data_IF_740199912672
#
_entry.id   IF_740199912672
#
_cell.length_a   1.000
_cell.length_b   1.000
_cell.length_c   1.000
_cell.angle_alpha   90.00
_cell.angle_beta   90.00
_cell.angle_gamma   90.00
#
_symmetry.space_group_name_H-M   'P 1'
#
loop_
_entity.id
_entity.type
_entity.pdbx_description
1 polymer ?
#
# COMPACT_ATOMS: atom_id res chain seq x y z
N UNK A 1 -17.10 -35.14 -40.93
CA UNK A 1 -16.40 -35.10 -39.59
C UNK A 1 -15.87 -33.72 -39.33
N UNK A 2 -15.55 -32.98 -40.56
CA UNK A 2 -14.81 -31.63 -40.01
C UNK A 2 -15.67 -30.83 -39.58
N UNK A 3 -17.50 -30.65 -39.63
CA UNK A 3 -18.31 -29.75 -39.34
C UNK A 3 -18.12 -29.76 -37.53
N UNK A 4 -18.31 -31.56 -37.19
CA UNK A 4 -18.13 -32.10 -35.91
C UNK A 4 -17.00 -31.59 -35.19
N UNK A 5 -15.82 -31.03 -35.71
CA UNK A 5 -14.74 -31.33 -35.10
C UNK A 5 -14.58 -29.52 -35.04
N UNK A 6 -15.31 -28.36 -35.63
CA UNK A 6 -15.61 -27.10 -35.47
C UNK A 6 -16.16 -26.97 -34.34
N UNK A 7 -17.52 -27.59 -34.52
CA UNK A 7 -18.93 -27.43 -33.44
C UNK A 7 -18.23 -28.15 -31.94
N UNK A 8 -17.26 -29.19 -32.06
CA UNK A 8 -16.64 -29.72 -30.27
C UNK A 8 -15.86 -28.79 -29.20
N UNK A 9 -14.95 -28.21 -30.84
CA UNK A 9 -14.17 -26.86 -30.40
C UNK A 9 -15.01 -25.16 -30.15
N UNK A 10 -15.82 -25.04 -30.69
CA UNK A 10 -16.73 -23.88 -30.22
C UNK A 10 -17.14 -24.50 -28.83
N UNK A 11 -17.60 -25.75 -28.69
CA UNK A 11 -18.45 -26.03 -27.26
C UNK A 11 -16.98 -26.09 -25.98
N UNK A 12 -15.82 -26.54 -26.46
CA UNK A 12 -15.02 -26.49 -25.64
C UNK A 12 -14.41 -25.47 -25.23
N UNK A 13 -14.54 -24.37 -26.51
CA UNK A 13 -14.08 -22.70 -25.93
C UNK A 13 -15.56 -22.24 -25.33
N UNK A 14 -16.64 -22.53 -25.62
CA UNK A 14 -17.70 -22.22 -24.44
C UNK A 14 -17.79 -22.76 -23.03
N UNK A 15 -17.62 -23.85 -22.97
CA UNK A 15 -17.18 -24.63 -21.76
C UNK A 15 -16.06 -23.94 -20.88
N UNK A 16 -14.93 -23.68 -21.72
CA UNK A 16 -13.67 -23.09 -21.12
C UNK A 16 -13.66 -21.94 -20.85
N UNK A 17 -14.86 -21.11 -20.87
CA UNK A 17 -15.44 -19.81 -20.72
C UNK A 17 -14.65 -19.14 -19.54
N UNK A 18 -13.34 -18.88 -19.59
CA UNK A 18 -12.56 -17.86 -18.82
C UNK A 18 -13.29 -16.69 -19.30
N UNK A 19 -14.09 -16.31 -18.27
CA UNK A 19 -14.82 -14.88 -17.91
C UNK A 19 -13.51 -13.92 -17.82
N UNK A 20 -13.29 -12.92 -18.68
CA UNK A 20 -12.12 -12.36 -18.79
C UNK A 20 -12.94 -11.12 -18.00
N UNK A 21 -13.18 -11.45 -16.60
CA UNK A 21 -13.81 -10.36 -15.58
C UNK A 21 -13.22 -9.16 -15.64
N UNK A 22 -13.65 -8.32 -16.76
CA UNK A 22 -13.27 -6.91 -16.88
C UNK A 22 -13.27 -6.24 -15.63
N UNK A 23 -11.88 -6.13 -15.17
CA UNK A 23 -12.25 -5.12 -13.62
C UNK A 23 -12.77 -3.97 -14.39
N UNK A 24 -13.95 -3.43 -13.71
CA UNK A 24 -14.62 -1.72 -13.56
C UNK A 24 -13.92 -1.02 -13.30
N UNK A 25 -13.50 -0.08 -14.32
CA UNK A 25 -12.28 1.05 -13.70
C UNK A 25 -12.93 2.19 -13.45
N UNK A 26 -14.28 1.67 -13.56
CA UNK A 26 -15.49 2.78 -12.83
C UNK A 26 -15.47 2.95 -11.06
N UNK A 27 -14.91 2.08 -10.67
CA UNK A 27 -15.02 2.01 -9.04
C UNK A 27 -13.57 2.49 -8.57
N UNK A 28 -12.97 2.84 -9.04
CA UNK A 28 -11.56 3.39 -8.93
C UNK A 28 -11.15 5.10 -8.98
N UNK A 29 -11.09 5.67 -7.48
CA UNK A 29 -10.47 6.81 -7.41
C UNK A 29 -9.29 7.44 -6.79
N UNK A 30 -8.50 8.69 -7.12
CA UNK A 30 -7.50 9.37 -6.73
C UNK A 30 -8.15 10.27 -5.32
N UNK A 31 -7.50 10.52 -4.04
CA UNK A 31 -7.67 11.51 -3.03
C UNK A 31 -7.10 12.62 -3.68
N UNK A 32 -7.31 13.61 -3.30
CA UNK A 32 -5.96 15.11 -2.96
C UNK A 32 -4.65 14.77 -2.98
N UNK A 33 -4.57 13.77 -2.02
CA UNK A 33 -2.91 13.41 -2.15
C UNK A 33 -1.90 12.66 -2.80
N UNK A 34 -3.53 12.05 -4.16
CA UNK A 34 -2.89 11.16 -4.70
C UNK A 34 -2.87 9.83 -4.67
N UNK A 35 -3.67 9.63 -3.77
CA UNK A 35 -3.72 7.98 -3.23
C UNK A 35 -4.70 7.21 -3.64
N UNK A 36 -5.11 6.04 -4.02
CA UNK A 36 -5.37 5.32 -4.96
C UNK A 36 -6.55 4.67 -4.03
N UNK A 37 -7.86 4.80 -4.11
CA UNK A 37 -8.60 4.34 -3.61
C UNK A 37 -9.85 3.62 -4.59
N UNK A 38 -10.58 2.63 -3.76
CA UNK A 38 -11.37 1.44 -4.43
C UNK A 38 -12.40 1.16 -3.73
N UNK A 39 -13.59 1.21 -4.32
CA UNK A 39 -15.11 1.17 -4.05
C UNK A 39 -16.13 -0.21 -4.56
N UNK A 40 -15.56 -0.51 -5.26
CA UNK A 40 -16.01 -2.07 -5.82
C UNK A 40 -15.86 -3.10 -4.83
N UNK A 41 -15.64 -4.17 -5.60
CA UNK A 41 -16.35 -5.45 -4.84
C UNK A 41 -15.55 -6.77 -5.55
N UNK A 42 -14.19 -6.29 -5.98
CA UNK A 42 -12.68 -7.27 -5.54
C UNK A 42 -12.53 -7.42 -4.73
N UNK A 43 -12.47 -8.92 -4.63
CA UNK A 43 -11.66 -9.70 -3.09
C UNK A 43 -10.49 -11.03 -3.42
N UNK A 44 -9.85 -10.42 -3.93
CA UNK A 44 -8.96 -11.46 -4.79
C UNK A 44 -7.39 -10.38 -4.66
N UNK A 45 -6.49 -11.03 -4.06
CA UNK A 45 -5.27 -9.91 -4.17
C UNK A 45 -4.73 -10.36 -5.31
N UNK A 46 -3.16 -9.78 -5.70
CA UNK A 46 -2.42 -9.79 -7.37
C UNK A 46 -1.84 -11.33 -7.06
N UNK A 47 -1.66 -11.88 -6.07
CA UNK A 47 -1.54 -13.62 -6.03
C UNK A 47 -2.59 -14.39 -6.25
N UNK A 48 -3.82 -13.53 -6.38
CA UNK A 48 -5.28 -14.72 -6.67
C UNK A 48 -5.97 -15.20 -5.43
N UNK A 49 -5.26 -14.83 -4.06
CA UNK A 49 -5.52 -15.58 -2.84
C UNK A 49 -6.79 -14.35 -2.50
N UNK A 50 -7.68 -15.22 -2.18
CA UNK A 50 -9.11 -14.65 -1.23
C UNK A 50 -9.13 -14.18 -0.40
N UNK A 51 -9.54 -12.76 -0.49
CA UNK A 51 -9.42 -11.79 0.59
C UNK A 51 -10.24 -12.16 2.03
N UNK A 52 -9.70 -12.24 3.28
CA UNK A 52 -10.61 -12.52 4.53
C UNK A 52 -11.11 -11.07 4.99
N UNK A 53 -12.18 -11.70 5.43
CA UNK A 53 -13.61 -10.45 5.56
C UNK A 53 -13.13 -9.86 6.74
N UNK A 54 -13.41 -8.39 6.67
CA UNK A 54 -12.65 -7.49 7.04
C UNK A 54 -13.41 -7.35 8.46
N UNK A 55 -14.61 -7.84 9.39
CA UNK A 55 -15.18 -7.69 10.24
C UNK A 55 -14.38 -8.87 11.12
N UNK A 56 -14.18 -10.05 10.54
CA UNK A 56 -13.43 -11.10 11.49
C UNK A 56 -12.37 -10.71 12.60
N UNK A 57 -11.79 -9.91 11.69
CA UNK A 57 -10.02 -9.43 12.03
C UNK A 57 -10.34 -8.47 13.21
N UNK A 58 -11.49 -7.85 13.69
CA UNK A 58 -11.58 -6.25 14.72
C UNK A 58 -10.83 -6.68 15.57
N UNK A 59 -10.69 -8.35 16.39
CA UNK A 59 -10.60 -8.33 17.52
C UNK A 59 -8.88 -8.68 17.87
N UNK A 60 -8.17 -8.95 16.51
CA UNK A 60 -6.67 -9.60 15.78
C UNK A 60 -5.83 -8.26 15.52
N UNK A 61 -6.60 -7.21 15.65
CA UNK A 61 -6.16 -6.35 14.60
C UNK A 61 -5.12 -5.05 15.39
N UNK A 62 -5.60 -4.71 16.77
CA UNK A 62 -5.36 -4.00 17.70
C UNK A 62 -3.71 -3.69 17.88
N UNK A 63 -3.19 -5.27 17.56
CA UNK A 63 -1.80 -5.38 17.88
C UNK A 63 -0.92 -4.80 16.83
N UNK A 64 -2.14 -5.28 15.17
CA UNK A 64 -0.67 -5.21 14.03
C UNK A 64 -0.65 -3.65 13.50
N UNK A 65 -1.65 -2.91 13.74
CA UNK A 65 -1.54 -2.09 12.97
C UNK A 65 -2.09 -0.14 13.86
N UNK A 66 -2.00 -0.28 15.42
CA UNK A 66 -1.93 -0.02 16.31
C UNK A 66 -2.39 1.70 15.95
N UNK A 67 -3.52 1.22 15.20
CA UNK A 67 -4.67 2.73 14.64
C UNK A 67 -5.79 2.46 15.00
N UNK A 68 -6.38 3.21 16.43
CA UNK A 68 -7.41 2.57 17.02
C UNK A 68 -8.87 3.47 16.29
N UNK A 69 -8.61 4.06 14.90
CA UNK A 69 -9.72 4.33 14.07
C UNK A 69 -9.75 3.88 12.93
N UNK A 70 -8.77 2.85 12.75
CA UNK A 70 -9.19 1.95 11.38
C UNK A 70 -10.33 1.34 11.39
N UNK A 71 -11.15 0.81 12.09
CA UNK A 71 -13.01 0.41 11.79
C UNK A 71 -13.52 1.17 12.04
N UNK A 72 -13.58 2.56 11.97
CA UNK A 72 -14.14 3.37 12.25
C UNK A 72 -14.67 4.06 10.83
N UNK A 73 -13.98 3.84 9.75
CA UNK A 73 -13.78 3.94 8.13
C UNK A 73 -15.37 3.43 7.90
N UNK A 74 -16.18 4.03 7.82
CA UNK A 74 -17.39 3.59 6.79
C UNK A 74 -17.03 2.61 5.78
N UNK A 75 -15.88 2.96 4.79
CA UNK A 75 -15.79 2.05 4.12
C UNK A 75 -15.53 1.14 4.27
N UNK A 76 -14.81 0.50 5.37
CA UNK A 76 -14.56 -1.10 5.92
C UNK A 76 -15.30 -1.51 6.24
N UNK A 77 -16.40 -0.82 7.25
CA UNK A 77 -17.99 -1.77 7.62
C UNK A 77 -18.41 -2.09 6.45
N UNK A 78 -18.59 -1.57 5.28
CA UNK A 78 -19.37 -2.11 4.00
C UNK A 78 -19.02 -2.75 3.08
N UNK A 79 -17.14 -2.99 3.33
CA UNK A 79 -16.24 -3.84 2.24
C UNK A 79 -16.44 -5.33 2.59
N UNK A 80 -16.98 -5.63 3.34
CA UNK A 80 -17.27 -7.24 3.79
C UNK A 80 -15.95 -7.83 3.37
N UNK A 81 -15.61 -8.45 2.46
CA UNK A 81 -14.01 -8.95 1.80
C UNK A 81 -13.56 -8.10 1.23
N UNK A 82 -13.87 -6.98 0.48
CA UNK A 82 -13.33 -6.70 -0.39
C UNK A 82 -11.90 -5.55 -0.74
N UNK A 83 -11.31 -5.30 -1.22
CA UNK A 83 -10.15 -4.23 -1.42
C UNK A 83 -10.42 -2.99 -0.92
N UNK A 84 -9.60 -2.58 -0.10
CA UNK A 84 -9.69 -1.19 0.69
C UNK A 84 -8.51 -0.62 0.81
N UNK A 85 -8.36 1.03 0.57
CA UNK A 85 -6.93 1.29 1.64
C UNK A 85 -7.58 2.55 2.51
N UNK A 86 -7.87 1.75 3.32
CA UNK A 86 -8.38 2.68 4.72
C UNK A 86 -7.55 3.52 5.20
N UNK A 87 -5.87 3.11 5.36
CA UNK A 87 -4.97 3.62 5.80
C UNK A 87 -3.71 4.46 4.77
N UNK A 88 -4.55 4.97 3.39
CA UNK A 88 -4.02 5.78 2.59
C UNK A 88 -2.97 5.06 1.86
N UNK A 89 -2.74 4.13 2.14
CA UNK A 89 -1.36 3.29 1.44
C UNK A 89 -1.08 3.67 0.03
N UNK A 90 0.52 4.12 -0.50
CA UNK A 90 0.44 4.91 -1.75
C UNK A 90 0.77 3.59 -2.36
N UNK A 91 0.67 2.20 -2.04
CA UNK A 91 1.11 1.10 -3.14
C UNK A 91 -0.58 0.21 -3.47
N UNK A 92 -1.64 1.42 -2.37
CA UNK A 92 -2.77 1.35 -3.44
C UNK A 92 -3.80 0.34 -2.41
N UNK A 93 -4.84 -0.35 -2.91
CA UNK A 93 -5.75 -0.73 -2.51
C UNK A 93 -5.69 -2.43 -1.94
N UNK A 94 -5.76 -3.01 -0.77
CA UNK A 94 -4.95 -4.30 -0.22
C UNK A 94 -6.32 -4.97 0.57
N UNK A 95 -5.82 -6.02 0.86
CA UNK A 95 -7.38 -6.56 2.25
C UNK A 95 -6.15 -8.02 3.16
N UNK A 96 -6.81 -8.45 3.55
CA UNK A 96 -6.09 -9.83 4.43
C UNK A 96 -6.28 -10.89 3.60
N UNK A 97 -5.28 -12.30 3.55
CA UNK A 97 -5.18 -13.30 3.30
C UNK A 97 -4.65 -14.14 4.38
N UNK A 98 -5.08 -14.99 4.51
CA UNK A 98 -4.57 -16.50 5.52
C UNK A 98 -3.89 -17.21 4.68
N UNK A 99 -2.47 -17.58 4.86
CA UNK A 99 -1.50 -18.84 4.65
C UNK A 99 -0.63 -19.21 5.57
N UNK A 100 -1.10 -20.47 5.63
CA UNK A 100 -0.02 -21.41 6.69
C UNK A 100 -0.54 -20.78 8.16
N UNK A 101 -1.72 -20.36 8.34
CA UNK A 101 -2.55 -20.01 9.50
C UNK A 101 -1.49 -18.65 10.33
N UNK A 102 -1.30 -18.03 9.05
CA UNK A 102 -0.46 -16.89 9.40
C UNK A 102 -1.33 -15.87 8.56
N UNK A 103 -2.13 -14.45 9.20
CA UNK A 103 -2.94 -13.68 8.73
C UNK A 103 -1.94 -12.08 8.27
N UNK A 104 -2.20 -12.13 6.92
CA UNK A 104 -1.09 -11.20 6.25
C UNK A 104 -2.33 -9.82 5.49
N UNK A 105 -1.18 -9.14 5.73
CA UNK A 105 -1.57 -8.04 4.48
C UNK A 105 -1.22 -8.04 2.91
N UNK A 106 -1.79 -7.98 2.13
CA UNK A 106 -1.52 -8.27 0.82
C UNK A 106 -2.25 -7.38 -0.40
N UNK A 107 -1.65 -6.42 -1.12
CA UNK A 107 -2.24 -5.62 -2.35
C UNK A 107 -2.96 -6.15 -3.39
N UNK A 108 -4.29 -5.81 -3.68
CA UNK A 108 -5.12 -5.94 -4.86
C UNK A 108 -4.57 -5.49 -6.01
N UNK A 109 -4.97 -6.58 -6.73
CA UNK A 109 -4.94 -5.95 -8.46
C UNK A 109 -5.83 -5.07 -9.05
N UNK A 110 -6.53 -3.91 -8.45
CA UNK A 110 -7.09 -3.06 -8.84
C UNK A 110 -6.30 -1.63 -9.47
N UNK A 111 -7.28 -1.02 -10.31
CA UNK A 111 -6.88 0.29 -10.88
C UNK A 111 -5.53 -0.04 -11.15
N UNK A 112 -5.21 -0.48 -11.79
CA UNK A 112 -4.10 -0.56 -12.35
C UNK A 112 -3.92 1.05 -13.61
N UNK A 113 -5.00 1.12 -14.25
CA UNK A 113 -5.02 2.03 -15.57
C UNK A 113 -4.66 3.66 -14.91
N UNK A 114 -5.39 3.21 -13.66
CA UNK A 114 -4.99 4.86 -13.14
C UNK A 114 -3.59 5.16 -12.06
N UNK A 115 -3.11 4.19 -11.61
CA UNK A 115 -1.86 3.94 -11.47
C UNK A 115 -0.65 4.53 -11.88
N UNK A 116 -0.88 4.15 -13.53
CA UNK A 116 -0.33 4.01 -14.84
C UNK A 116 -0.14 5.56 -15.18
N UNK A 117 -1.06 5.70 -15.41
CA UNK A 117 -1.62 7.10 -15.93
C UNK A 117 -1.00 8.31 -14.85
N UNK A 118 -0.59 8.16 -13.53
CA UNK A 118 0.28 9.03 -12.79
C UNK A 118 1.92 8.92 -13.20
N UNK A 119 2.34 8.40 -14.31
CA UNK A 119 3.79 7.88 -14.35
C UNK A 119 3.94 8.27 -16.15
N UNK A 120 3.00 8.39 -16.73
CA UNK A 120 3.53 8.74 -18.18
C UNK A 120 3.99 10.11 -18.37
N UNK A 121 5.70 10.63 -18.71
CA UNK A 121 5.24 12.32 -18.79
C UNK A 121 4.85 12.77 -19.92
N UNK A 122 4.23 13.25 -20.37
CA UNK A 122 3.45 13.72 -21.62
C UNK A 122 4.61 14.16 -22.93
N UNK A 123 5.57 13.23 -23.76
CA UNK A 123 5.67 13.93 -25.00
C UNK A 123 7.12 14.57 -24.97
N UNK A 124 7.97 14.08 -25.85
CA UNK A 124 9.39 14.36 -26.20
C UNK A 124 9.64 15.24 -26.69
N UNK A 125 10.92 16.11 -26.66
CA UNK A 125 11.30 17.23 -27.37
C UNK A 125 12.83 16.23 -27.73
N UNK A 126 12.87 15.90 -28.08
CA UNK A 126 15.10 15.42 -28.76
C UNK A 126 15.40 16.59 -29.37
N UNK A 127 16.61 17.35 -28.48
CA UNK A 127 18.09 17.75 -28.80
C UNK A 127 19.54 17.18 -27.92
N UNK A 128 19.74 16.70 -28.62
CA UNK A 128 21.66 17.08 -28.48
C UNK A 128 21.92 16.56 -27.77
N UNK A 129 23.26 15.95 -27.05
CA UNK A 129 24.08 15.96 -26.39
C UNK A 129 25.06 17.06 -26.66
N UNK A 130 25.13 18.24 -25.79
CA UNK A 130 25.52 19.31 -25.44
C UNK A 130 25.98 19.40 -24.04
N UNK A 131 26.66 19.17 -23.93
CA UNK A 131 27.19 19.93 -22.39
C UNK A 131 27.44 21.42 -22.06
N UNK A 132 26.51 21.81 -21.47
CA UNK A 132 26.43 23.81 -21.01
C UNK A 132 25.88 23.82 -19.74
N UNK A 133 26.77 24.70 -19.18
CA UNK A 133 26.93 25.03 -17.56
C UNK A 133 25.57 25.11 -17.26
N UNK A 134 25.79 24.89 -15.73
CA UNK A 134 25.00 25.80 -14.88
C UNK A 134 23.87 27.13 -15.34
N UNK A 135 22.65 26.75 -15.11
CA UNK A 135 21.66 27.70 -14.30
C UNK A 135 20.77 27.19 -14.00
N UNK A 136 19.80 26.26 -13.47
CA UNK A 136 18.63 25.44 -13.53
C UNK A 136 17.66 26.50 -12.38
N UNK A 137 17.22 27.97 -13.01
CA UNK A 137 16.28 28.79 -12.23
C UNK A 137 15.01 28.24 -13.17
N UNK A 138 13.81 27.32 -12.34
CA UNK A 138 12.22 27.93 -12.52
C UNK A 138 11.55 26.63 -12.90
N UNK A 139 11.82 25.20 -12.24
CA UNK A 139 10.12 24.66 -12.29
C UNK A 139 9.99 23.52 -10.95
N UNK A 140 11.32 23.20 -10.44
CA UNK A 140 11.44 21.98 -9.53
C UNK A 140 12.05 22.38 -8.22
N UNK A 141 11.87 23.50 -7.01
CA UNK A 141 11.62 24.24 -6.02
C UNK A 141 10.93 23.08 -4.70
N UNK A 142 9.70 23.09 -5.52
CA UNK A 142 8.29 22.15 -4.16
C UNK A 142 9.16 21.23 -3.95
N UNK A 143 9.39 20.28 -5.04
CA UNK A 143 9.48 18.76 -4.64
C UNK A 143 10.72 18.79 -3.46
N UNK A 144 11.78 19.17 -4.04
CA UNK A 144 12.94 19.07 -3.58
C UNK A 144 13.28 20.21 -1.64
N UNK A 145 11.94 20.99 -1.82
CA UNK A 145 12.14 21.70 -0.55
C UNK A 145 11.10 20.54 0.23
N UNK A 146 10.13 20.11 -0.06
CA UNK A 146 9.19 19.00 0.68
C UNK A 146 10.10 17.68 0.13
N UNK A 147 11.08 17.37 0.00
CA UNK A 147 11.71 16.04 0.47
C UNK A 147 13.11 16.60 1.50
N UNK A 148 13.25 17.86 1.36
CA UNK A 148 14.56 18.32 2.28
C UNK A 148 13.41 18.43 3.68
N UNK A 149 12.65 18.90 4.15
CA UNK A 149 11.73 19.17 5.14
C UNK A 149 11.15 17.70 5.66
N UNK A 150 10.77 16.64 4.68
CA UNK A 150 10.48 15.39 5.22
C UNK A 150 11.41 14.88 5.65
N UNK A 151 12.95 15.26 5.20
CA UNK A 151 14.32 14.34 5.41
C UNK A 151 14.89 15.20 7.04
N UNK A 152 14.27 16.50 7.08
CA UNK A 152 14.42 17.04 8.38
C UNK A 152 13.49 16.93 9.25
N UNK A 153 12.12 16.20 9.38
CA UNK A 153 11.31 15.77 10.15
C UNK A 153 11.64 14.50 10.62
N UNK A 154 12.43 13.52 9.55
CA UNK A 154 12.31 12.24 9.65
C UNK A 154 13.64 12.00 11.22
N UNK A 155 15.04 12.88 10.80
CA UNK A 155 16.04 13.06 11.54
C UNK A 155 15.52 13.64 12.72
N UNK A 156 14.72 14.60 13.01
CA UNK A 156 14.25 15.10 14.20
C UNK A 156 13.39 14.25 14.92
N UNK A 157 12.64 13.29 14.49
CA UNK A 157 12.13 12.13 15.08
C UNK A 157 13.03 10.90 15.97
N UNK A 158 13.75 10.97 14.94
CA UNK A 158 14.97 9.81 14.79
C UNK A 158 15.92 10.16 16.29
N UNK A 159 16.09 11.58 16.45
CA UNK A 159 16.56 11.97 17.38
C UNK A 159 15.62 12.36 18.63
N UNK A 160 14.74 12.68 18.56
CA UNK A 160 13.71 12.75 20.09
C UNK A 160 13.58 10.89 20.38
N UNK A 161 13.79 9.66 19.07
CA UNK A 161 13.57 8.12 19.45
C UNK A 161 15.12 8.13 20.18
N UNK A 162 15.79 8.70 19.88
CA UNK A 162 17.50 8.11 20.64
C UNK A 162 17.60 8.81 21.49
N UNK A 163 17.20 10.07 22.27
CA UNK A 163 17.33 10.48 23.51
C UNK A 163 16.70 9.77 24.24
N UNK A 164 15.09 9.36 24.50
CA UNK A 164 14.43 8.52 24.88
C UNK A 164 14.98 7.17 25.04
N UNK A 165 15.60 6.64 24.24
CA UNK A 165 16.21 5.39 24.14
C UNK A 165 17.44 5.59 25.23
N UNK A 166 18.79 6.59 25.00
CA UNK A 166 19.80 7.17 26.04
C UNK A 166 19.12 7.36 27.29
N UNK A 167 18.06 7.73 27.89
CA UNK A 167 17.22 8.10 28.95
C UNK A 167 16.83 7.27 29.58
N UNK A 168 16.53 6.08 28.85
CA UNK A 168 16.14 4.69 29.68
C UNK A 168 17.37 3.62 29.76
N UNK A 169 18.11 3.84 29.05
CA UNK A 169 19.59 3.09 29.47
C UNK A 169 19.82 3.58 30.34
N UNK A 170 20.22 4.68 30.33
CA UNK A 170 21.04 5.55 32.36
C UNK A 170 20.02 4.74 33.65
N UNK A 171 18.49 5.01 33.20
CA UNK A 171 17.96 4.73 34.43
C UNK A 171 17.86 2.84 34.89
N UNK A 172 18.25 2.37 33.77
CA UNK A 172 18.17 0.57 33.60
C UNK A 172 19.86 0.81 34.66
N UNK A 173 20.90 1.51 33.60
CA UNK A 173 21.92 1.58 34.26
C UNK A 173 22.53 1.78 35.76
N UNK A 174 21.22 3.49 36.15
CA UNK A 174 21.19 2.94 38.09
C UNK A 174 20.97 2.59 38.37
N UNK A 175 19.93 1.99 38.01
CA UNK A 175 19.28 0.55 38.91
C UNK A 175 20.07 -0.74 39.30
N UNK A 176 20.64 -1.04 37.92
CA UNK A 176 21.79 -1.42 38.47
C UNK A 176 23.20 -1.60 39.51
N UNK A 177 23.28 -0.20 39.22
CA UNK A 177 24.48 0.22 39.93
C UNK A 177 24.01 0.18 41.73
N UNK A 178 22.56 0.73 41.92
CA UNK A 178 22.05 0.85 43.05
C UNK A 178 21.89 -0.47 43.58
N UNK A 179 21.27 -1.94 43.08
CA UNK A 179 21.37 -3.17 43.32
C UNK A 179 22.75 -3.77 43.82
N UNK A 180 24.10 -3.40 43.15
CA UNK A 180 25.32 -3.97 43.32
C UNK A 180 25.84 -2.81 44.88
N UNK A 181 25.11 -1.98 45.37
CA UNK A 181 26.05 -1.52 46.87
C UNK A 181 24.72 -1.52 47.93
N UNK A 182 24.04 -2.24 47.17
CA UNK A 182 22.81 -3.15 48.30
C UNK A 182 23.65 -4.38 48.43
N UNK A 183 23.85 -5.37 48.22
CA UNK A 183 24.80 -6.25 47.98
C UNK A 183 26.42 -7.00 48.68
N UNK A 184 26.60 -5.90 49.16
CA UNK A 184 28.39 -5.48 49.68
C UNK A 184 28.45 -4.96 51.04
#
# INVERSE_FOLDING_TARGET
>A
MLLHILILIAIINSLTGKAIIARNVSDCTISEDGILLYHGKHSLTKFDQECLPWNDLQTMYVDIINEPNFYSDPSIKAAKNYCRNPNMNVDGPWCFVESENIITMEHCNVCQSLASRSTLPTDIGSIDEEATNDTDDGLFPTIRDEVKRCAAYIRQQMKKLMERIRKNIRRLRSRFSDQSNYNT
#
